data_IF_447929920666
#
_entry.id   IF_447929920666
#
_cell.length_a   1.000
_cell.length_b   1.000
_cell.length_c   1.000
_cell.angle_alpha   90.00
_cell.angle_beta   90.00
_cell.angle_gamma   90.00
#
_symmetry.space_group_name_H-M   'P 1'
#
loop_
_entity.id
_entity.type
_entity.pdbx_description
1 polymer ?
#
# COMPACT_ATOMS: atom_id res chain seq x y z
N UNK A 1 -44.05 -20.38 14.17
CA UNK A 1 -44.16 -18.81 13.70
C UNK A 1 -43.38 -17.90 14.76
N UNK A 2 -42.67 -17.52 13.68
CA UNK A 2 -41.64 -16.12 14.20
C UNK A 2 -42.93 -14.85 14.76
N UNK A 3 -41.75 -14.59 15.97
CA UNK A 3 -43.14 -13.75 16.85
C UNK A 3 -42.00 -12.38 16.44
N UNK A 4 -42.46 -11.10 16.99
CA UNK A 4 -41.91 -9.51 16.60
C UNK A 4 -40.30 -9.71 17.44
N UNK A 5 -40.50 -10.27 18.22
CA UNK A 5 -38.87 -10.30 19.83
C UNK A 5 -38.64 -11.02 18.52
N UNK A 6 -38.87 -12.10 17.97
CA UNK A 6 -37.73 -13.43 17.27
C UNK A 6 -37.17 -12.47 16.64
N UNK A 7 -37.90 -11.74 15.40
CA UNK A 7 -37.38 -10.99 14.28
C UNK A 7 -36.48 -10.02 14.53
N UNK A 8 -36.81 -9.41 15.68
CA UNK A 8 -35.79 -8.00 16.25
C UNK A 8 -34.85 -8.54 16.67
N UNK A 9 -34.62 -10.09 17.12
CA UNK A 9 -33.30 -10.80 18.04
C UNK A 9 -32.90 -11.28 16.37
N UNK A 10 -33.15 -11.58 15.47
CA UNK A 10 -32.20 -12.14 14.39
C UNK A 10 -31.68 -10.80 13.48
N UNK A 11 -32.98 -9.74 13.61
CA UNK A 11 -32.20 -8.59 13.04
C UNK A 11 -30.69 -7.72 13.43
N UNK A 12 -30.91 -7.92 15.00
CA UNK A 12 -30.09 -7.61 16.11
C UNK A 12 -28.73 -8.66 15.45
N UNK A 13 -28.70 -9.76 15.48
CA UNK A 13 -27.20 -10.38 15.11
C UNK A 13 -27.17 -10.22 13.86
N UNK A 14 -27.90 -9.80 13.33
CA UNK A 14 -27.31 -9.86 11.52
C UNK A 14 -26.79 -8.75 11.81
N UNK A 15 -27.33 -7.30 12.32
CA UNK A 15 -26.46 -6.48 12.35
C UNK A 15 -25.19 -6.10 12.66
N UNK A 16 -24.91 -7.28 14.02
CA UNK A 16 -23.99 -7.19 14.91
C UNK A 16 -23.05 -8.42 14.00
N UNK A 17 -23.05 -9.08 13.53
CA UNK A 17 -22.46 -9.69 12.51
C UNK A 17 -21.57 -8.63 11.00
N UNK A 18 -23.02 -8.11 10.46
CA UNK A 18 -22.25 -7.48 9.44
C UNK A 18 -21.37 -6.22 9.93
N UNK A 19 -21.70 -5.31 11.04
CA UNK A 19 -20.80 -4.14 11.63
C UNK A 19 -19.57 -4.95 12.22
N UNK A 20 -19.31 -6.17 12.31
CA UNK A 20 -18.10 -6.86 12.57
C UNK A 20 -17.23 -7.32 11.43
N UNK A 21 -18.13 -7.54 10.36
CA UNK A 21 -17.31 -7.83 9.03
C UNK A 21 -16.72 -6.74 8.17
N UNK A 22 -17.52 -5.45 8.38
CA UNK A 22 -17.19 -3.89 7.96
C UNK A 22 -15.76 -3.73 8.90
N UNK A 23 -15.69 -3.88 10.25
CA UNK A 23 -14.78 -3.43 10.86
C UNK A 23 -13.69 -4.00 10.11
N UNK A 24 -13.61 -5.69 9.80
CA UNK A 24 -12.26 -6.45 9.26
C UNK A 24 -11.98 -6.33 8.17
N UNK A 25 -12.61 -5.81 7.50
CA UNK A 25 -12.45 -5.11 6.09
C UNK A 25 -11.74 -3.79 6.26
N UNK A 26 -12.31 -3.24 6.91
CA UNK A 26 -11.62 -1.67 6.69
C UNK A 26 -10.56 -1.72 7.48
N UNK A 27 -9.79 -2.90 8.67
CA UNK A 27 -8.44 -3.15 8.73
C UNK A 27 -7.99 -4.09 7.90
N UNK A 28 -8.54 -4.59 6.77
CA UNK A 28 -7.42 -5.38 5.74
C UNK A 28 -7.32 -4.19 4.36
N UNK A 29 -8.23 -2.98 4.53
CA UNK A 29 -8.13 -1.90 3.58
C UNK A 29 -6.90 -0.99 3.82
N UNK A 30 -7.01 -0.56 5.02
CA UNK A 30 -6.11 0.06 6.10
C UNK A 30 -4.46 -0.79 6.10
N UNK A 31 -4.32 -2.07 5.88
CA UNK A 31 -3.55 -2.97 5.61
C UNK A 31 -2.90 -2.63 4.54
N UNK A 32 -3.87 -2.79 3.37
CA UNK A 32 -3.30 -2.84 2.34
C UNK A 32 -2.88 -1.69 1.72
N UNK A 33 -3.77 -0.51 2.19
CA UNK A 33 -3.00 0.99 1.47
C UNK A 33 -2.09 1.33 2.53
N UNK A 34 -1.10 1.07 3.64
CA UNK A 34 -0.51 1.44 4.09
C UNK A 34 1.13 0.22 3.27
N UNK A 35 0.64 -1.01 2.96
CA UNK A 35 1.56 -1.71 1.71
C UNK A 35 1.62 -1.17 0.20
N UNK A 36 0.88 -0.16 0.08
CA UNK A 36 0.60 0.51 -1.32
C UNK A 36 1.78 1.76 -0.95
N UNK A 37 1.48 2.02 0.27
CA UNK A 37 2.41 3.22 0.06
C UNK A 37 3.69 3.03 0.31
N UNK A 38 4.03 2.01 1.11
CA UNK A 38 5.53 1.46 1.30
C UNK A 38 6.21 0.96 0.07
N UNK A 39 5.31 0.05 -0.90
CA UNK A 39 5.90 -0.62 -2.57
C UNK A 39 6.37 0.66 -3.35
N UNK A 40 5.12 1.74 -3.42
CA UNK A 40 5.60 3.20 -3.61
C UNK A 40 6.80 3.90 -3.36
N UNK A 41 6.78 3.95 -1.87
CA UNK A 41 7.92 4.62 -1.34
C UNK A 41 9.33 4.13 -1.90
N UNK A 42 9.71 2.44 -1.78
CA UNK A 42 10.53 1.69 -2.27
C UNK A 42 10.69 1.84 -3.47
N UNK A 43 10.16 1.93 -4.63
CA UNK A 43 9.42 2.15 -5.86
C UNK A 43 10.56 3.72 -6.56
N UNK A 44 10.35 4.91 -5.59
CA UNK A 44 10.62 6.13 -5.63
C UNK A 44 12.26 5.91 -5.16
N UNK A 45 12.80 5.28 -3.93
CA UNK A 45 13.94 5.34 -3.85
C UNK A 45 14.76 4.15 -4.18
N UNK A 46 14.40 3.29 -5.08
CA UNK A 46 15.44 2.75 -6.22
C UNK A 46 15.17 3.71 -7.16
N UNK A 47 14.47 4.12 -7.74
CA UNK A 47 14.38 5.00 -9.22
C UNK A 47 15.83 5.84 -8.67
N UNK A 48 15.51 6.71 -7.61
CA UNK A 48 16.56 7.78 -7.32
C UNK A 48 17.87 7.40 -7.25
N UNK A 49 18.46 6.19 -6.45
CA UNK A 49 19.40 5.13 -6.92
C UNK A 49 19.76 5.15 -7.81
N UNK A 50 18.45 4.48 -8.87
CA UNK A 50 19.30 4.60 -10.08
C UNK A 50 19.78 5.37 -11.12
N UNK A 51 19.10 6.97 -11.04
CA UNK A 51 19.06 8.28 -11.57
C UNK A 51 20.62 8.98 -10.79
N UNK A 52 20.86 8.33 -9.42
CA UNK A 52 21.96 8.66 -8.78
C UNK A 52 23.57 7.55 -9.87
N UNK A 53 23.14 6.88 -9.79
CA UNK A 53 24.12 5.85 -10.18
C UNK A 53 24.69 6.29 -12.07
N UNK A 54 23.41 6.32 -12.89
CA UNK A 54 23.63 6.30 -14.37
C UNK A 54 24.22 8.44 -13.62
N UNK A 55 24.33 8.88 -12.88
CA UNK A 55 24.82 10.91 -13.03
C UNK A 55 25.89 10.23 -12.49
N UNK A 56 26.31 9.15 -11.82
CA UNK A 56 27.99 8.95 -11.68
C UNK A 56 28.93 8.70 -12.36
N UNK A 57 27.90 7.51 -13.26
CA UNK A 57 28.50 6.97 -14.66
C UNK A 57 28.89 8.18 -15.89
N UNK A 58 28.01 9.12 -16.06
CA UNK A 58 27.98 9.81 -17.09
C UNK A 58 29.40 11.22 -17.00
N UNK A 59 29.11 11.03 -15.24
CA UNK A 59 30.49 11.94 -14.76
C UNK A 59 31.99 11.06 -14.85
N UNK A 60 31.71 9.93 -14.71
CA UNK A 60 32.90 9.19 -15.21
C UNK A 60 33.63 8.64 -16.45
N UNK A 61 32.37 8.88 -17.49
CA UNK A 61 32.50 8.93 -18.73
C UNK A 61 33.16 10.28 -19.17
N UNK A 62 32.70 11.19 -18.82
CA UNK A 62 33.15 12.52 -18.76
C UNK A 62 34.34 12.89 -18.43
N UNK A 63 34.89 12.51 -17.43
CA UNK A 63 36.34 12.22 -16.72
C UNK A 63 37.40 11.63 -17.59
N UNK A 64 36.66 10.45 -17.98
CA UNK A 64 37.99 9.59 -19.35
C UNK A 64 38.04 9.99 -20.45
N UNK A 65 36.86 10.61 -21.44
CA UNK A 65 37.11 11.04 -22.45
C UNK A 65 38.12 12.44 -22.42
N UNK A 66 38.30 13.63 -20.91
CA UNK A 66 38.84 14.60 -20.78
C UNK A 66 40.19 13.99 -20.69
N UNK A 67 40.28 12.92 -20.46
CA UNK A 67 42.02 12.48 -20.03
C UNK A 67 42.14 11.31 -21.32
N UNK A 68 41.72 11.07 -22.40
CA UNK A 68 41.92 10.75 -23.21
C UNK A 68 42.27 11.58 -25.06
N UNK A 69 42.08 13.03 -24.39
CA UNK A 69 42.57 14.24 -24.96
C UNK A 69 43.84 14.70 -24.57
#
# INVERSE_FOLDING_TARGET
MHSLADRFAALRDENTKLARDVAERDERIAALESEARRQNQTRRDVARRIDDLVGQIDQLEGRLAARAD
#
